data_IF_520570894243
#
_entry.id   IF_520570894243
#
_cell.length_a   1.000
_cell.length_b   1.000
_cell.length_c   1.000
_cell.angle_alpha   90.00
_cell.angle_beta   90.00
_cell.angle_gamma   90.00
#
_symmetry.space_group_name_H-M   'P 1'
#
loop_
_entity.id
_entity.type
_entity.pdbx_description
1 polymer ?
#
# COMPACT_ATOMS: atom_id res chain seq x y z
N UNK A 1 -5.07 54.90 6.81
CA UNK A 1 -4.49 53.96 8.22
C UNK A 1 -5.12 52.29 8.42
N UNK A 2 -4.84 51.56 7.95
CA UNK A 2 -5.07 50.08 8.13
C UNK A 2 -4.62 49.43 9.62
N UNK A 3 -6.03 49.09 10.24
CA UNK A 3 -5.99 48.36 11.60
C UNK A 3 -4.77 47.51 11.27
N UNK A 4 -3.89 47.53 12.35
CA UNK A 4 -2.71 46.62 13.06
C UNK A 4 -3.30 45.34 13.23
N UNK A 5 -2.97 44.18 12.99
CA UNK A 5 -3.13 43.12 13.48
C UNK A 5 -2.30 42.85 14.66
N UNK A 6 -2.85 42.34 15.87
CA UNK A 6 -2.57 42.85 17.47
C UNK A 6 -2.47 41.25 17.67
N UNK A 7 -1.58 40.48 16.61
CA UNK A 7 -1.36 39.12 16.47
C UNK A 7 -0.27 38.59 16.56
N UNK A 8 1.00 39.85 16.75
CA UNK A 8 2.36 39.78 16.70
C UNK A 8 2.90 39.47 18.08
N UNK A 9 2.16 40.14 19.44
CA UNK A 9 2.99 40.03 20.46
C UNK A 9 2.61 38.96 21.44
N UNK A 10 1.51 37.75 21.02
CA UNK A 10 1.71 36.62 21.68
C UNK A 10 1.82 35.43 21.00
N UNK A 11 3.07 35.07 20.74
CA UNK A 11 3.22 33.59 20.22
C UNK A 11 2.30 32.47 21.32
N UNK A 12 1.59 31.44 20.76
CA UNK A 12 0.94 30.87 21.32
C UNK A 12 1.84 29.82 22.51
N UNK A 13 1.35 30.34 23.94
CA UNK A 13 2.80 29.31 24.76
C UNK A 13 2.50 27.94 24.82
N UNK A 14 1.45 27.66 23.74
CA UNK A 14 1.79 25.88 23.29
C UNK A 14 2.64 25.61 21.93
N UNK A 15 3.56 25.60 21.31
CA UNK A 15 4.04 25.27 20.82
C UNK A 15 4.01 23.85 20.84
N UNK A 16 3.57 23.35 19.38
CA UNK A 16 3.80 21.80 18.97
C UNK A 16 4.92 21.04 19.28
N UNK A 17 6.11 21.97 18.86
CA UNK A 17 7.40 21.60 18.84
C UNK A 17 8.14 21.10 20.46
N UNK A 18 7.21 22.06 21.40
CA UNK A 18 7.48 21.31 23.24
C UNK A 18 7.29 20.00 23.28
N UNK A 19 5.83 19.62 22.11
CA UNK A 19 5.49 18.10 22.91
C UNK A 19 6.27 17.18 22.07
N UNK A 20 7.06 17.85 20.82
CA UNK A 20 7.11 16.85 19.97
C UNK A 20 8.77 16.32 20.21
N UNK A 21 9.58 17.15 20.36
CA UNK A 21 10.96 17.12 20.71
C UNK A 21 10.65 16.56 22.44
N UNK A 22 11.54 15.42 22.67
CA UNK A 22 11.63 14.76 23.84
C UNK A 22 12.23 15.77 24.90
N UNK A 23 13.95 15.98 24.29
CA UNK A 23 14.56 16.61 25.43
C UNK A 23 14.17 18.04 26.20
N UNK A 24 14.43 18.72 26.72
CA UNK A 24 14.31 19.39 27.27
C UNK A 24 15.27 20.88 27.62
N UNK A 25 15.70 21.79 27.95
CA UNK A 25 16.91 22.81 27.37
C UNK A 25 17.59 22.15 29.01
N UNK A 26 17.39 21.81 30.13
CA UNK A 26 18.10 21.38 31.23
C UNK A 26 19.34 20.07 30.35
N UNK A 27 18.11 19.06 29.68
CA UNK A 27 18.62 17.49 29.18
C UNK A 27 19.53 18.04 28.08
N UNK A 28 18.89 19.16 27.52
CA UNK A 28 20.04 19.71 26.52
C UNK A 28 21.89 20.20 26.67
N UNK A 29 21.62 20.60 27.55
CA UNK A 29 22.97 21.12 28.86
C UNK A 29 23.55 19.61 28.79
N UNK A 30 22.80 19.03 29.77
CA UNK A 30 23.70 17.66 29.80
C UNK A 30 24.25 16.73 28.64
N UNK A 31 23.55 16.51 27.84
CA UNK A 31 23.95 15.80 26.79
C UNK A 31 24.93 16.83 26.03
N UNK A 32 25.09 18.14 25.85
CA UNK A 32 25.89 18.81 25.14
C UNK A 32 27.26 18.98 26.02
N UNK A 33 27.34 18.91 27.31
CA UNK A 33 28.50 18.83 28.16
C UNK A 33 29.07 17.35 28.05
N UNK A 34 28.53 16.27 28.01
CA UNK A 34 28.91 14.98 27.44
C UNK A 34 29.80 15.06 26.68
N UNK A 35 29.44 15.47 25.76
CA UNK A 35 29.99 15.50 23.89
C UNK A 35 30.80 16.27 24.17
N UNK A 36 30.99 17.19 25.63
CA UNK A 36 31.85 17.91 25.00
C UNK A 36 31.95 19.36 24.04
N UNK A 37 30.84 19.64 23.60
CA UNK A 37 30.76 20.37 22.89
C UNK A 37 29.95 21.70 23.39
N UNK A 38 29.73 23.06 22.91
CA UNK A 38 29.66 24.10 23.62
C UNK A 38 27.86 24.49 23.60
N UNK A 39 27.74 24.56 22.16
CA UNK A 39 26.22 24.35 21.81
C UNK A 39 25.43 23.51 20.95
N UNK A 40 24.10 23.45 20.48
CA UNK A 40 23.53 22.77 19.13
C UNK A 40 24.17 23.33 18.53
N UNK A 41 24.39 24.71 18.12
CA UNK A 41 24.77 25.54 16.66
C UNK A 41 26.65 24.83 16.57
N UNK A 42 27.42 24.87 17.67
CA UNK A 42 28.55 24.11 17.09
C UNK A 42 28.34 22.76 16.97
N UNK A 43 27.65 21.88 17.62
CA UNK A 43 27.69 20.79 16.98
C UNK A 43 27.16 20.25 15.84
N UNK A 44 26.13 20.85 15.27
CA UNK A 44 25.84 20.70 14.21
C UNK A 44 26.79 21.39 12.80
N UNK A 45 27.46 22.76 13.53
CA UNK A 45 28.73 23.04 12.57
C UNK A 45 29.87 22.04 12.03
N UNK A 46 30.11 21.22 13.34
CA UNK A 46 31.54 20.09 13.78
C UNK A 46 30.72 18.92 12.98
N UNK A 47 29.50 18.97 12.58
CA UNK A 47 28.42 17.61 11.74
C UNK A 47 28.45 17.59 10.84
N UNK A 48 28.00 18.54 10.59
CA UNK A 48 27.44 19.02 8.82
C UNK A 48 28.35 19.80 8.17
N UNK A 49 29.24 19.03 6.93
CA UNK A 49 30.03 19.77 6.06
C UNK A 49 29.42 21.32 5.37
N UNK A 50 30.34 22.30 5.82
CA UNK A 50 29.74 23.34 5.28
C UNK A 50 29.24 23.59 3.82
N UNK A 51 30.11 22.80 2.92
CA UNK A 51 29.71 22.85 1.59
C UNK A 51 28.46 22.45 1.27
N UNK A 52 27.65 21.53 1.96
CA UNK A 52 25.89 21.03 1.58
C UNK A 52 25.10 21.29 2.28
N UNK A 53 25.57 22.00 3.58
CA UNK A 53 24.34 22.98 4.41
C UNK A 53 24.08 24.55 3.81
N UNK A 54 22.40 23.99 4.23
CA UNK A 54 21.62 25.49 3.73
C UNK A 54 22.31 26.48 4.51
N UNK A 55 22.22 27.54 3.36
CA UNK A 55 22.73 28.57 3.60
C UNK A 55 21.27 29.48 4.14
N UNK A 56 20.82 29.37 3.64
CA UNK A 56 19.34 30.03 4.16
C UNK A 56 18.04 29.27 4.94
N UNK A 57 17.64 30.02 6.21
CA UNK A 57 16.62 29.11 6.25
C UNK A 57 15.36 28.37 5.49
N UNK A 58 14.26 27.59 6.02
CA UNK A 58 13.51 26.85 5.13
C UNK A 58 12.13 27.95 4.86
N UNK A 59 11.87 27.88 3.60
CA UNK A 59 10.73 29.54 3.11
C UNK A 59 9.17 28.59 3.41
N UNK A 60 8.85 28.63 4.66
CA UNK A 60 7.60 28.03 5.43
C UNK A 60 7.19 29.07 5.70
N UNK A 61 5.70 28.98 5.85
CA UNK A 61 4.20 29.83 6.69
C UNK A 61 4.98 29.24 8.10
N UNK A 62 4.78 30.53 8.62
CA UNK A 62 4.58 30.74 10.16
C UNK A 62 4.31 29.46 10.97
N UNK A 63 4.84 28.69 12.05
CA UNK A 63 4.13 27.62 12.55
C UNK A 63 3.14 28.08 13.54
N UNK A 64 2.16 26.56 13.33
CA UNK A 64 0.43 27.08 13.84
C UNK A 64 0.72 26.20 15.45
N UNK A 65 -0.56 26.53 16.45
CA UNK A 65 -0.60 25.54 17.04
C UNK A 65 -1.38 24.39 16.73
N UNK A 66 -1.64 23.61 17.56
CA UNK A 66 -2.52 22.11 17.29
C UNK A 66 -4.00 22.22 16.85
N UNK A 67 -4.10 23.16 17.50
CA UNK A 67 -5.95 23.80 17.46
C UNK A 67 -5.88 24.41 16.16
N UNK A 68 -5.29 25.32 16.13
CA UNK A 68 -5.36 25.68 14.25
C UNK A 68 -5.18 25.03 13.11
N UNK A 69 -4.23 24.44 13.41
CA UNK A 69 -3.82 23.11 12.05
C UNK A 69 -5.39 21.95 12.08
N UNK A 70 -5.63 21.90 13.26
CA UNK A 70 -7.31 20.75 13.01
C UNK A 70 -8.13 22.21 12.27
N UNK A 71 -8.30 23.22 12.38
CA UNK A 71 -9.39 24.08 12.49
C UNK A 71 -9.47 24.27 10.60
N UNK A 72 -7.66 24.65 10.20
CA UNK A 72 -7.50 24.44 8.65
C UNK A 72 -7.74 23.27 8.07
N UNK A 73 -7.20 22.36 8.46
CA UNK A 73 -7.64 20.82 7.98
C UNK A 73 -8.94 20.88 7.50
N UNK A 74 -9.70 20.88 8.80
CA UNK A 74 -11.75 20.84 8.55
C UNK A 74 -11.73 21.57 7.11
N UNK A 75 -11.21 22.80 7.24
CA UNK A 75 -11.89 23.62 6.30
C UNK A 75 -11.39 23.14 5.23
N UNK A 76 -10.48 22.48 4.76
CA UNK A 76 -9.82 22.01 3.58
C UNK A 76 -10.78 20.42 3.20
N UNK A 77 -10.73 20.09 4.58
CA UNK A 77 -11.80 18.73 4.31
C UNK A 77 -12.86 19.30 3.99
N UNK A 78 -13.60 19.82 4.26
CA UNK A 78 -15.42 20.35 4.06
C UNK A 78 -15.04 20.71 2.06
N UNK A 79 -14.20 20.63 1.58
CA UNK A 79 -13.86 21.15 0.55
C UNK A 79 -14.34 19.93 -0.60
N UNK A 80 -14.04 18.55 0.02
CA UNK A 80 -14.23 16.55 -0.53
C UNK A 80 -15.81 16.71 -0.46
N UNK A 81 -16.20 15.97 -1.63
CA UNK A 81 -17.59 16.04 -1.62
C UNK A 81 -17.75 14.04 -1.57
N UNK A 82 -18.54 13.97 -0.28
CA UNK A 82 -18.59 12.56 0.02
C UNK A 82 -19.73 12.21 -0.93
N UNK A 83 -19.36 10.96 -2.07
CA UNK A 83 -20.53 10.76 -2.75
C UNK A 83 -20.74 9.23 -2.48
N UNK A 84 -22.01 8.35 -2.96
CA UNK A 84 -21.97 6.85 -3.01
C UNK A 84 -21.71 6.63 -4.39
N UNK A 85 -19.99 6.26 -4.41
CA UNK A 85 -19.48 5.52 -5.30
C UNK A 85 -19.44 4.61 -6.01
N UNK A 86 -20.35 3.67 -6.69
CA UNK A 86 -19.88 2.71 -7.25
C UNK A 86 -19.26 2.31 -8.53
N UNK A 87 -18.43 2.97 -8.76
CA UNK A 87 -17.36 2.65 -9.27
C UNK A 87 -16.91 1.76 -9.53
N UNK A 88 -16.04 0.82 -8.23
CA UNK A 88 -15.75 -0.45 -8.39
C UNK A 88 -14.16 0.00 -8.86
N UNK A 89 -14.01 -1.06 -9.92
CA UNK A 89 -12.43 -0.85 -10.06
C UNK A 89 -11.43 -1.05 -9.10
N UNK A 90 -11.88 -2.35 -8.50
CA UNK A 90 -10.84 -2.56 -7.02
C UNK A 90 -11.11 -1.89 -6.01
N UNK A 91 -12.37 -0.90 -6.09
CA UNK A 91 -12.44 -0.38 -4.16
C UNK A 91 -13.67 0.02 -4.53
N UNK A 92 -13.65 -0.76 -2.88
CA UNK A 92 -16.09 -1.07 -2.74
C UNK A 92 -16.01 -0.21 -1.00
N UNK A 93 -17.33 0.48 -1.15
CA UNK A 93 -17.46 1.48 0.10
C UNK A 93 -17.51 -0.03 0.64
N UNK A 94 -17.18 0.22 2.45
CA UNK A 94 -17.04 -0.79 3.13
C UNK A 94 -17.51 -0.44 4.90
N UNK A 95 -18.06 -0.89 5.60
CA UNK A 95 -18.24 -0.92 6.89
C UNK A 95 -17.36 -1.32 7.69
N UNK A 96 -16.04 -0.22 7.88
CA UNK A 96 -14.98 -0.12 9.65
C UNK A 96 -15.86 -0.91 10.51
N UNK A 97 -16.32 -2.14 11.00
CA UNK A 97 -16.46 -2.23 12.26
C UNK A 97 -16.21 -1.11 13.88
N UNK A 98 -16.65 -0.30 14.00
CA UNK A 98 -16.66 0.99 15.11
C UNK A 98 -15.53 0.51 16.26
N UNK A 99 -15.89 -0.78 16.60
CA UNK A 99 -14.56 -1.61 17.53
C UNK A 99 -13.51 -1.42 17.18
N UNK A 100 -13.31 -2.13 15.95
CA UNK A 100 -11.76 -1.80 14.90
C UNK A 100 -11.52 -0.33 14.53
N UNK A 101 -12.15 0.41 14.17
CA UNK A 101 -11.83 1.86 13.96
C UNK A 101 -11.47 2.38 15.57
N UNK A 102 -12.23 2.59 16.73
CA UNK A 102 -11.32 2.67 17.66
C UNK A 102 -10.61 2.11 18.58
N UNK A 103 -10.36 0.98 18.84
CA UNK A 103 -9.31 -0.22 19.29
C UNK A 103 -7.98 -0.44 18.44
N UNK A 104 -8.02 -0.13 17.32
CA UNK A 104 -7.16 -0.86 16.91
C UNK A 104 -6.69 0.17 16.09
N UNK A 105 -7.60 0.91 14.99
CA UNK A 105 -6.93 1.78 14.12
C UNK A 105 -6.61 3.65 15.30
N UNK A 106 -7.49 3.72 15.86
CA UNK A 106 -7.44 5.24 16.48
C UNK A 106 -6.32 4.93 17.79
N UNK A 107 -5.83 3.65 18.10
CA UNK A 107 -5.12 3.17 18.89
C UNK A 107 -3.96 3.03 18.60
N UNK A 108 -2.89 3.76 19.43
CA UNK A 108 -1.24 3.93 19.26
C UNK A 108 -0.85 2.76 20.07
N UNK A 109 -0.88 2.19 20.70
CA UNK A 109 -0.59 0.50 21.09
C UNK A 109 -0.52 -0.50 20.00
N UNK A 110 -1.57 0.01 18.38
CA UNK A 110 -1.38 -0.67 17.47
C UNK A 110 -0.19 -0.30 16.66
N UNK A 111 -0.34 1.17 15.90
CA UNK A 111 0.35 1.88 14.84
C UNK A 111 1.54 2.49 15.21
N UNK A 112 2.21 2.82 16.64
CA UNK A 112 3.42 3.17 16.78
C UNK A 112 4.94 2.05 16.67
N UNK A 113 4.41 1.10 17.03
CA UNK A 113 5.74 -0.04 16.61
C UNK A 113 5.45 -0.51 15.19
N UNK A 114 6.75 -0.71 14.94
CA UNK A 114 7.36 -1.14 13.88
C UNK A 114 7.93 -2.83 13.62
N UNK A 115 8.07 -3.13 12.25
CA UNK A 115 7.91 -4.58 11.91
C UNK A 115 8.75 -5.45 12.96
N UNK A 116 8.14 -6.40 13.30
CA UNK A 116 8.01 -7.25 14.50
C UNK A 116 9.44 -8.05 14.16
N UNK A 117 10.65 -7.14 14.27
CA UNK A 117 12.26 -8.06 14.07
C UNK A 117 12.54 -8.66 15.76
N UNK A 118 11.35 -8.31 16.80
CA UNK A 118 11.68 -8.90 18.22
C UNK A 118 10.17 -10.09 18.41
N UNK A 119 10.44 -11.32 17.80
CA UNK A 119 9.02 -11.81 18.01
C UNK A 119 8.55 -11.93 19.17
N UNK A 120 9.26 -12.09 20.42
CA UNK A 120 9.42 -12.33 21.39
C UNK A 120 7.82 -11.57 22.27
N UNK A 121 8.20 -10.10 21.84
CA UNK A 121 7.62 -8.87 22.17
C UNK A 121 6.47 -8.34 21.37
N UNK A 122 6.44 -9.24 20.31
CA UNK A 122 5.26 -8.97 19.04
C UNK A 122 4.45 -9.90 19.02
N UNK A 123 4.27 -10.73 19.63
CA UNK A 123 3.73 -12.11 19.22
C UNK A 123 1.97 -11.42 19.04
N UNK A 124 1.17 -10.41 19.80
CA UNK A 124 -0.25 -9.84 19.42
C UNK A 124 -0.04 -9.44 17.86
N UNK A 125 0.34 -8.75 17.39
CA UNK A 125 0.46 -8.67 15.53
C UNK A 125 1.25 -9.81 15.04
N UNK A 126 2.23 -10.59 15.37
CA UNK A 126 2.39 -11.85 14.56
C UNK A 126 1.03 -12.68 14.35
N UNK A 127 0.47 -12.86 15.66
CA UNK A 127 -0.98 -13.56 14.84
C UNK A 127 -2.02 -12.98 14.71
N UNK A 128 -2.15 -11.56 14.56
CA UNK A 128 -3.21 -10.73 13.78
C UNK A 128 -2.49 -11.17 11.94
N UNK A 129 -1.05 -11.36 11.69
CA UNK A 129 -0.77 -11.24 10.60
C UNK A 129 -1.08 -12.94 9.92
N UNK A 130 -1.22 -13.83 11.05
CA UNK A 130 -1.12 -15.36 10.76
C UNK A 130 -2.56 -15.43 10.64
N UNK A 131 -3.42 -15.03 11.10
CA UNK A 131 -4.94 -14.72 11.12
C UNK A 131 -5.17 -14.08 9.12
N UNK A 132 -4.50 -12.92 9.17
CA UNK A 132 -4.80 -12.68 7.63
C UNK A 132 -4.10 -13.46 7.02
N UNK A 133 -3.13 -14.35 7.09
CA UNK A 133 -2.35 -15.35 6.01
C UNK A 133 -3.26 -16.29 5.83
N UNK A 134 -4.10 -16.87 6.63
CA UNK A 134 -4.85 -17.72 6.97
C UNK A 134 -6.48 -17.85 6.35
N UNK A 135 -6.93 -16.28 6.65
CA UNK A 135 -7.98 -15.71 5.39
C UNK A 135 -7.83 -15.61 4.16
N UNK A 136 -6.41 -15.59 3.89
CA UNK A 136 -6.23 -15.36 2.58
C UNK A 136 -6.27 -17.17 1.63
N UNK A 137 -5.29 -17.98 2.60
CA UNK A 137 -5.16 -19.17 2.11
C UNK A 137 -6.60 -19.58 2.06
N UNK A 138 -7.49 -19.36 2.91
CA UNK A 138 -9.00 -20.61 2.99
C UNK A 138 -9.60 -19.88 1.88
N UNK A 139 -9.71 -18.57 1.59
CA UNK A 139 -10.77 -17.70 0.51
C UNK A 139 -10.23 -18.30 -0.62
N UNK A 140 -8.61 -18.38 -1.03
CA UNK A 140 -8.29 -18.52 -2.22
C UNK A 140 -7.94 -19.87 -2.67
N UNK A 141 -8.31 -20.32 -1.58
CA UNK A 141 -7.45 -22.47 -2.08
C UNK A 141 -6.36 -22.67 -2.27
N UNK A 142 -5.28 -21.70 -2.06
CA UNK A 142 -3.85 -21.69 -1.78
C UNK A 142 -3.22 -21.84 -0.71
N UNK A 143 -2.14 -22.53 -0.79
CA UNK A 143 -1.43 -23.42 0.37
C UNK A 143 -0.75 -22.24 1.39
N UNK A 144 -0.56 -21.36 0.63
CA UNK A 144 0.24 -19.92 1.51
C UNK A 144 0.07 -18.73 0.87
N UNK A 145 -0.11 -17.88 2.01
CA UNK A 145 -0.39 -16.24 2.09
C UNK A 145 0.66 -15.73 3.07
N UNK A 146 1.38 -14.34 1.99
CA UNK A 146 2.02 -13.33 2.99
C UNK A 146 1.39 -12.58 4.20
N UNK A 147 2.38 -11.90 4.53
CA UNK A 147 2.00 -10.65 5.42
C UNK A 147 1.12 -9.19 4.71
N UNK A 148 0.80 -9.05 4.02
CA UNK A 148 0.18 -8.34 2.96
C UNK A 148 1.58 -8.01 1.91
N UNK A 149 1.06 -6.75 0.90
CA UNK A 149 2.15 -5.81 -0.15
C UNK A 149 1.07 -4.92 -0.39
N UNK A 150 1.72 -4.13 -1.41
CA UNK A 150 1.38 -2.66 -1.06
C UNK A 150 -0.21 -2.13 -1.31
N UNK A 151 -0.37 -3.04 -2.29
CA UNK A 151 -1.66 -2.66 -3.52
C UNK A 151 -1.99 -3.73 -4.19
N UNK A 152 -3.24 -3.90 -5.28
CA UNK A 152 -3.47 -5.21 -5.90
C UNK A 152 -2.61 -5.02 -6.93
N UNK A 153 -2.40 -3.66 -7.72
CA UNK A 153 -1.78 -3.30 -9.54
C UNK A 153 0.03 -3.84 -8.97
N UNK A 154 0.07 -3.72 -8.06
CA UNK A 154 1.78 -3.91 -7.42
C UNK A 154 1.82 -5.73 -7.48
N UNK A 155 0.66 -5.94 -6.41
CA UNK A 155 0.56 -7.39 -6.62
C UNK A 155 0.58 -8.11 -7.70
N UNK A 156 -0.02 -7.78 -8.56
CA UNK A 156 -0.46 -8.57 -9.77
C UNK A 156 1.38 -8.27 -10.60
N UNK A 157 1.64 -7.01 -10.45
CA UNK A 157 3.37 -7.07 -11.34
C UNK A 157 3.99 -8.05 -10.67
N UNK A 158 4.51 -8.09 -8.87
CA UNK A 158 5.03 -9.20 -8.02
C UNK A 158 4.96 -10.58 -8.54
N UNK A 159 3.53 -10.90 -8.92
CA UNK A 159 3.48 -11.97 -9.47
C UNK A 159 3.84 -12.57 -10.77
N UNK A 160 3.40 -11.18 -11.65
CA UNK A 160 4.45 -11.46 -12.83
C UNK A 160 6.13 -11.68 -12.97
N UNK A 161 6.51 -11.12 -11.59
CA UNK A 161 7.81 -11.09 -11.48
C UNK A 161 8.46 -12.45 -10.98
N UNK A 162 7.77 -13.04 -10.60
CA UNK A 162 7.35 -14.50 -9.46
C UNK A 162 7.30 -15.29 -10.84
N UNK A 163 6.78 -14.96 -11.23
CA UNK A 163 6.08 -16.10 -12.86
C UNK A 163 7.35 -16.40 -13.39
N UNK A 164 7.99 -15.00 -13.48
CA UNK A 164 9.09 -14.89 -15.07
C UNK A 164 10.70 -15.89 -14.09
N UNK A 165 10.44 -15.35 -12.48
CA UNK A 165 11.43 -16.37 -11.83
C UNK A 165 11.82 -17.71 -11.70
N UNK A 166 9.98 -17.93 -11.80
CA UNK A 166 10.18 -19.96 -11.95
C UNK A 166 9.83 -20.67 -13.33
N UNK A 167 9.97 -19.75 -14.29
CA UNK A 167 9.60 -20.28 -15.55
C UNK A 167 11.28 -20.23 -16.01
N UNK A 168 12.02 -20.84 -15.67
CA UNK A 168 13.60 -20.45 -16.09
C UNK A 168 13.14 -20.67 -17.98
N UNK A 169 13.46 -20.06 -19.23
CA UNK A 169 13.19 -20.38 -20.42
C UNK A 169 13.71 -19.37 -20.99
N UNK A 170 12.83 -19.06 -22.31
CA UNK A 170 13.37 -17.78 -23.33
C UNK A 170 12.37 -17.28 -23.75
N UNK A 171 10.66 -17.74 -23.18
CA UNK A 171 9.61 -16.78 -23.35
C UNK A 171 9.60 -15.73 -22.43
N UNK A 172 9.60 -14.72 -23.66
CA UNK A 172 9.58 -13.28 -22.89
C UNK A 172 8.41 -12.09 -22.98
N UNK A 173 7.05 -13.01 -23.07
CA UNK A 173 5.48 -12.14 -22.80
C UNK A 173 5.26 -12.67 -21.88
N UNK A 174 4.34 -11.68 -20.82
CA UNK A 174 3.02 -12.13 -20.28
C UNK A 174 2.19 -11.52 -20.40
N UNK A 175 1.05 -12.71 -20.50
CA UNK A 175 -0.38 -11.54 -20.89
C UNK A 175 -1.28 -11.34 -19.95
N UNK A 176 -1.67 -10.10 -19.56
CA UNK A 176 -2.69 -9.50 -19.32
C UNK A 176 -4.22 -10.08 -19.65
N UNK A 177 -5.43 -10.25 -19.25
CA UNK A 177 -6.61 -10.17 -19.60
C UNK A 177 -6.98 -8.57 -19.99
N UNK A 178 -7.72 -8.32 -20.45
CA UNK A 178 -8.08 -7.04 -21.47
C UNK A 178 -8.84 -6.56 -20.17
N UNK A 179 -9.64 -7.09 -19.42
CA UNK A 179 -10.73 -7.01 -18.19
C UNK A 179 -10.29 -6.63 -17.55
N UNK A 180 -8.95 -6.78 -16.68
CA UNK A 180 -8.57 -6.60 -15.26
C UNK A 180 -8.52 -5.46 -15.49
N UNK A 181 -8.33 -4.75 -14.26
CA UNK A 181 -8.77 -3.17 -13.72
C UNK A 181 -7.32 -2.37 -14.58
N UNK A 182 -7.91 -1.40 -15.01
CA UNK A 182 -6.58 -0.69 -15.97
C UNK A 182 -5.62 -0.11 -15.33
N UNK A 183 -5.80 0.51 -14.19
CA UNK A 183 -4.81 0.44 -13.35
C UNK A 183 -3.37 -0.59 -12.44
N UNK A 184 -4.34 -1.74 -12.69
CA UNK A 184 -3.43 -2.99 -12.78
C UNK A 184 -3.12 -3.22 -14.09
N UNK A 185 -3.21 -2.96 -15.09
CA UNK A 185 -2.60 -3.60 -16.42
C UNK A 185 -1.58 -2.76 -16.57
N UNK A 186 -2.03 -1.31 -15.91
CA UNK A 186 -0.71 -0.17 -16.16
C UNK A 186 0.34 -0.42 -15.38
N UNK A 187 0.18 -0.86 -13.81
CA UNK A 187 1.35 -1.02 -13.19
C UNK A 187 2.43 -1.92 -13.73
N UNK A 188 1.66 -3.35 -13.81
CA UNK A 188 2.02 -4.88 -14.82
C UNK A 188 3.10 -3.99 -15.75
N UNK A 189 2.29 -3.41 -16.71
CA UNK A 189 3.15 -2.74 -17.92
C UNK A 189 4.50 -1.92 -17.86
N UNK A 190 4.16 -1.16 -16.83
CA UNK A 190 5.02 -0.11 -16.13
C UNK A 190 6.53 -0.86 -15.69
N UNK A 191 6.09 -1.78 -14.69
CA UNK A 191 7.11 -2.66 -14.28
C UNK A 191 8.10 -3.88 -14.76
N UNK A 192 6.99 -4.04 -16.18
CA UNK A 192 7.90 -5.05 -17.24
C UNK A 192 8.39 -4.23 -17.88
N UNK A 193 8.47 -2.88 -18.38
CA UNK A 193 9.43 -1.92 -19.04
C UNK A 193 10.67 -2.12 -19.08
N UNK A 194 10.90 -2.44 -18.01
CA UNK A 194 12.65 -1.84 -17.41
C UNK A 194 13.72 -3.54 -17.23
N UNK A 195 12.18 -4.20 -17.72
CA UNK A 195 12.81 -5.56 -17.25
C UNK A 195 13.19 -6.31 -19.11
N UNK A 196 12.80 -5.69 -19.83
CA UNK A 196 11.95 -6.20 -21.10
C UNK A 196 10.72 -7.09 -21.56
N UNK A 197 10.47 -7.64 -20.55
CA UNK A 197 9.20 -8.05 -20.45
C UNK A 197 7.89 -7.90 -21.62
N UNK A 198 7.70 -8.52 -22.34
CA UNK A 198 6.49 -8.32 -23.51
C UNK A 198 5.20 -8.37 -22.68
N UNK A 199 4.58 -7.00 -22.61
CA UNK A 199 3.11 -7.63 -22.04
C UNK A 199 2.08 -7.28 -22.89
N UNK A 200 1.51 -8.25 -23.19
CA UNK A 200 0.35 -8.38 -24.67
C UNK A 200 -1.01 -8.35 -23.57
N UNK A 201 -1.88 -7.58 -23.79
CA UNK A 201 -3.11 -7.34 -23.27
C UNK A 201 -4.04 -7.98 -24.59
N UNK A 202 -5.29 -8.65 -23.80
CA UNK A 202 -6.05 -9.60 -24.69
C UNK A 202 -7.24 -10.11 -24.71
N UNK A 203 -7.97 -10.11 -24.80
CA UNK A 203 -9.44 -11.20 -24.63
C UNK A 203 -8.67 -13.12 -24.12
N UNK A 204 -9.00 -13.02 -22.90
CA UNK A 204 -7.86 -14.49 -21.79
C UNK A 204 -8.74 -15.70 -22.84
N UNK A 205 -10.04 -15.56 -23.50
CA UNK A 205 -10.34 -16.53 -24.45
C UNK A 205 -9.90 -16.95 -25.45
N UNK A 206 -9.26 -15.88 -26.58
CA UNK A 206 -8.87 -15.92 -27.59
C UNK A 206 -7.09 -16.03 -27.85
N UNK A 207 -6.56 -15.97 -26.03
CA UNK A 207 -5.21 -16.26 -26.25
C UNK A 207 -4.52 -17.85 -27.21
N UNK A 208 -3.64 -16.86 -27.78
CA UNK A 208 -2.67 -18.49 -29.00
C UNK A 208 -1.69 -18.52 -28.21
N UNK A 209 -1.47 -19.57 -27.56
CA UNK A 209 -0.07 -20.21 -26.86
C UNK A 209 0.71 -21.14 -28.09
N UNK A 210 0.32 -21.36 -29.43
CA UNK A 210 1.57 -21.35 -30.33
C UNK A 210 1.89 -20.17 -30.77
N UNK A 211 1.47 -19.65 -31.22
CA UNK A 211 1.20 -18.27 -31.42
C UNK A 211 2.70 -17.04 -31.10
N UNK A 212 2.91 -17.83 -29.71
CA UNK A 212 3.90 -16.62 -28.48
C UNK A 212 3.95 -17.49 -27.02
N UNK A 213 5.28 -17.89 -26.89
CA UNK A 213 5.81 -17.92 -25.70
C UNK A 213 5.26 -17.43 -24.53
N UNK A 214 4.28 -17.76 -23.68
CA UNK A 214 4.03 -16.84 -22.43
C UNK A 214 5.09 -17.90 -21.22
N UNK A 215 5.50 -16.95 -20.16
CA UNK A 215 5.74 -17.37 -18.83
C UNK A 215 4.80 -17.02 -17.91
N UNK A 216 3.73 -16.55 -18.24
CA UNK A 216 2.46 -16.67 -17.31
C UNK A 216 1.38 -15.69 -17.87
N UNK A 217 -0.04 -15.67 -17.28
CA UNK A 217 -1.10 -15.21 -17.49
C UNK A 217 -1.20 -14.66 -15.94
N UNK A 218 -2.41 -13.73 -16.37
CA UNK A 218 -2.90 -12.88 -15.35
C UNK A 218 -4.43 -12.49 -15.73
N UNK A 219 -5.32 -12.91 -15.24
CA UNK A 219 -6.71 -12.92 -15.31
C UNK A 219 -7.64 -12.25 -13.83
N UNK A 220 -8.72 -11.65 -14.17
CA UNK A 220 -9.50 -10.72 -13.12
C UNK A 220 -10.97 -11.90 -12.85
N UNK A 221 -10.84 -11.94 -11.25
CA UNK A 221 -12.40 -12.67 -10.79
C UNK A 221 -12.77 -12.11 -9.93
N UNK A 222 -13.80 -11.44 -10.00
CA UNK A 222 -14.77 -11.49 -10.93
C UNK A 222 -13.81 -10.18 -11.51
N UNK A 223 -14.48 -9.89 -13.46
CA UNK A 223 -13.71 -8.71 -14.06
C UNK A 223 -13.84 -7.77 -13.36
N UNK A 224 -13.40 -6.68 -14.36
CA UNK A 224 -13.07 -5.36 -14.20
C UNK A 224 -15.06 -4.96 -14.15
N UNK A 225 -15.51 -5.32 -15.08
CA UNK A 225 -17.18 -5.10 -15.59
C UNK A 225 -18.08 -5.98 -14.86
N UNK A 226 -17.85 -6.91 -13.88
CA UNK A 226 -18.74 -7.74 -13.18
C UNK A 226 -18.24 -8.94 -13.78
N UNK A 227 -18.02 -9.31 -14.67
CA UNK A 227 -18.62 -10.55 -15.48
C UNK A 227 -17.52 -12.13 -14.30
N UNK A 228 -18.08 -12.97 -14.20
CA UNK A 228 -17.95 -14.20 -13.42
C UNK A 228 -17.80 -15.20 -14.53
N UNK A 229 -16.76 -15.00 -15.07
CA UNK A 229 -16.18 -16.41 -15.88
C UNK A 229 -15.68 -17.84 -15.49
N UNK A 230 -15.40 -18.67 -15.74
CA UNK A 230 -14.70 -19.87 -15.66
C UNK A 230 -13.46 -19.88 -16.62
N UNK A 231 -12.32 -19.94 -15.95
CA UNK A 231 -10.93 -19.72 -16.17
C UNK A 231 -10.39 -20.95 -16.40
N UNK A 232 -11.23 -22.31 -16.33
CA UNK A 232 -10.29 -23.63 -15.84
C UNK A 232 -9.57 -24.16 -17.53
N UNK A 233 -10.26 -23.75 -18.30
CA UNK A 233 -10.14 -24.41 -19.69
C UNK A 233 -8.65 -23.27 -20.01
N UNK A 234 -8.66 -22.36 -19.87
CA UNK A 234 -7.73 -21.31 -20.27
C UNK A 234 -6.86 -21.57 -19.23
N UNK A 235 -6.89 -21.82 -17.89
CA UNK A 235 -5.75 -22.47 -17.07
C UNK A 235 -4.86 -23.76 -17.81
N UNK A 236 -5.50 -24.15 -17.56
CA UNK A 236 -5.31 -25.72 -18.57
C UNK A 236 -4.70 -25.41 -19.69
N UNK A 237 -4.93 -24.77 -20.44
CA UNK A 237 -4.24 -24.45 -21.90
C UNK A 237 -2.55 -23.58 -21.63
N UNK A 238 -2.91 -22.93 -20.81
CA UNK A 238 -1.78 -21.94 -20.13
C UNK A 238 -0.41 -23.10 -19.71
N UNK A 239 -1.16 -23.70 -19.02
CA UNK A 239 -0.36 -24.74 -18.05
C UNK A 239 0.47 -25.88 -19.37
N UNK A 240 -0.52 -26.62 -19.97
CA UNK A 240 0.26 -27.24 -21.70
C UNK A 240 1.21 -26.74 -22.04
N UNK A 241 1.10 -25.15 -22.31
CA UNK A 241 1.91 -24.42 -22.70
C UNK A 241 3.08 -23.73 -22.33
N UNK A 242 3.14 -24.58 -20.72
CA UNK A 242 4.18 -24.34 -19.71
C UNK A 242 4.66 -22.75 -18.91
N UNK A 243 3.31 -21.95 -19.06
CA UNK A 243 3.17 -20.75 -18.28
C UNK A 243 2.38 -21.35 -17.08
N UNK A 244 2.30 -20.30 -16.24
CA UNK A 244 1.90 -19.51 -14.52
C UNK A 244 0.34 -19.45 -14.91
N UNK A 245 -0.66 -19.61 -14.17
CA UNK A 245 -1.78 -18.78 -13.95
C UNK A 245 -1.78 -18.06 -12.92
N UNK A 246 -1.74 -16.36 -12.87
CA UNK A 246 -2.18 -15.54 -11.98
C UNK A 246 -3.74 -15.26 -11.90
N UNK A 247 -4.77 -15.11 -10.95
CA UNK A 247 -5.78 -14.43 -10.88
C UNK A 247 -6.11 -13.33 -9.75
N UNK A 248 -6.00 -12.29 -10.13
CA UNK A 248 -6.21 -10.62 -9.38
C UNK A 248 -7.92 -11.33 -9.33
N UNK A 249 -7.93 -10.87 -7.48
CA UNK A 249 -9.73 -11.40 -7.22
C UNK A 249 -10.08 -10.61 -6.01
N UNK A 250 -11.22 -11.09 -5.73
CA UNK A 250 -12.08 -10.14 -5.29
C UNK A 250 -12.14 -11.24 -3.82
N UNK A 251 -11.68 -10.88 -2.52
CA UNK A 251 -11.72 -11.80 -1.02
C UNK A 251 -13.50 -11.83 -0.94
N UNK A 252 -14.15 -11.24 -0.58
CA UNK A 252 -15.34 -11.04 -0.49
C UNK A 252 -16.47 -11.98 -1.58
N UNK A 253 -16.33 -11.74 -2.53
CA UNK A 253 -16.85 -12.75 -3.88
C UNK A 253 -16.13 -13.75 -3.78
N UNK A 254 -14.91 -14.54 -3.08
CA UNK A 254 -14.92 -15.72 -3.05
C UNK A 254 -15.62 -16.63 -1.71
N UNK A 255 -16.46 -15.62 -0.81
CA UNK A 255 -17.14 -16.24 -0.14
C UNK A 255 -18.65 -17.18 -0.51
N UNK A 256 -18.80 -16.66 -2.00
CA UNK A 256 -19.37 -17.56 -2.93
C UNK A 256 -19.30 -18.06 -3.88
N UNK A 257 -17.80 -17.89 -4.39
CA UNK A 257 -17.16 -18.19 -5.91
C UNK A 257 -16.74 -18.96 -5.43
N UNK A 258 -16.73 -20.01 -6.59
CA UNK A 258 -15.31 -21.18 -6.43
C UNK A 258 -13.89 -20.31 -6.48
N UNK A 259 -13.01 -20.53 -5.52
CA UNK A 259 -12.04 -20.20 -5.00
C UNK A 259 -10.84 -20.24 -6.14
N UNK A 260 -9.61 -19.39 -6.82
CA UNK A 260 -8.79 -19.73 -7.51
C UNK A 260 -7.86 -21.13 -7.53
N UNK A 261 -8.00 -21.57 -6.08
CA UNK A 261 -6.74 -22.78 -6.19
C UNK A 261 -7.61 -24.07 -6.77
N UNK A 262 -8.96 -23.89 -6.53
CA UNK A 262 -9.69 -24.84 -6.99
C UNK A 262 -10.18 -25.14 -8.59
N UNK A 263 -9.76 -24.09 -9.46
CA UNK A 263 -9.69 -24.46 -10.78
C UNK A 263 -8.24 -24.03 -11.51
N UNK A 264 -7.56 -24.12 -10.34
CA UNK A 264 -5.88 -24.34 -11.32
C UNK A 264 -5.37 -23.70 -11.21
N UNK A 265 -5.88 -22.02 -10.22
CA UNK A 265 -4.65 -21.14 -10.35
C UNK A 265 -3.07 -21.44 -9.65
N UNK A 266 -2.22 -20.59 -10.09
CA UNK A 266 -1.20 -20.71 -9.23
C UNK A 266 -0.77 -19.68 -8.26
N UNK A 267 -1.31 -18.60 -8.90
CA UNK A 267 -0.94 -17.36 -7.56
C UNK A 267 -2.26 -16.92 -8.06
N UNK A 268 -2.71 -16.26 -6.33
CA UNK A 268 -3.95 -15.19 -6.17
C UNK A 268 -3.08 -13.89 -5.52
N UNK A 269 -4.02 -13.09 -6.65
CA UNK A 269 -3.60 -11.73 -5.64
C UNK A 269 -4.69 -10.67 -5.56
N UNK A 270 -4.49 -9.67 -4.86
CA UNK A 270 -6.15 -8.66 -5.18
C UNK A 270 -6.08 -7.78 -4.03
N UNK A 271 -7.17 -7.19 -3.76
CA UNK A 271 -7.30 -6.36 -2.56
C UNK A 271 -8.38 -6.56 -1.43
N UNK A 272 -7.87 -6.57 0.37
CA UNK A 272 -8.80 -6.58 1.37
C UNK A 272 -9.43 -5.42 1.53
N UNK A 273 -8.97 -4.46 0.80
CA UNK A 273 -9.57 -3.22 1.40
C UNK A 273 -10.90 -3.29 1.65
N UNK A 274 -11.98 -3.88 1.45
CA UNK A 274 -13.68 -3.90 1.44
C UNK A 274 -13.77 -5.05 2.25
N UNK A 275 -12.63 -5.82 3.23
CA UNK A 275 -12.83 -6.24 4.57
C UNK A 275 -12.86 -5.28 6.03
N UNK A 276 -13.66 -4.28 5.39
CA UNK A 276 -14.02 -3.04 6.80
C UNK A 276 -12.55 -2.29 6.88
N UNK A 277 -11.59 -1.90 5.47
CA UNK A 277 -10.64 -0.53 5.69
C UNK A 277 -11.78 0.46 4.77
N UNK A 278 -11.30 1.45 5.09
CA UNK A 278 -11.47 2.81 4.50
C UNK A 278 -11.34 2.93 3.03
N UNK A 279 -11.96 3.76 2.06
CA UNK A 279 -11.23 3.59 0.54
C UNK A 279 -10.31 4.77 0.85
N UNK A 280 -9.87 5.51 1.81
CA UNK A 280 -8.51 6.01 1.60
C UNK A 280 -8.38 7.45 0.55
N UNK A 281 -9.03 7.32 -0.40
CA UNK A 281 -8.90 7.93 -1.48
C UNK A 281 -7.66 7.56 -2.58
N UNK A 282 -7.78 6.11 -2.23
CA UNK A 282 -6.46 5.37 -2.29
C UNK A 282 -6.03 3.83 -1.59
N UNK A 283 -6.26 4.11 -0.38
CA UNK A 283 -5.46 3.57 0.38
C UNK A 283 -4.91 4.01 2.07
N UNK A 284 -4.35 3.50 2.34
CA UNK A 284 -3.89 1.92 3.11
C UNK A 284 -5.26 1.52 3.85
#
# INVERSE_FOLDING_TARGET
MAPMSHRQDTLPDDSFARRHIGPRDGDIVEMLAALGVDSLDALIDETIPASIRLAEPLRLDPPRSEHELLAELRDIARQNEIRRSLIGMGYYDTITPPVIQRNILENPGWYTQYTPYQAEISQGRLEALLNFQTLVADLTGLPLANASLLDEATAAAEAMTMCRRIKRGKASAFFVAADCHPQTIAVVQTRAEPLGIDVVVGDPQAIDFDARAYFGVLLQYPDTFGTIRDYSEVIERAHAAGALAVVATDLLALTLLKPPGAFGADIAVGSAQRFGVPMGFGGP
#
